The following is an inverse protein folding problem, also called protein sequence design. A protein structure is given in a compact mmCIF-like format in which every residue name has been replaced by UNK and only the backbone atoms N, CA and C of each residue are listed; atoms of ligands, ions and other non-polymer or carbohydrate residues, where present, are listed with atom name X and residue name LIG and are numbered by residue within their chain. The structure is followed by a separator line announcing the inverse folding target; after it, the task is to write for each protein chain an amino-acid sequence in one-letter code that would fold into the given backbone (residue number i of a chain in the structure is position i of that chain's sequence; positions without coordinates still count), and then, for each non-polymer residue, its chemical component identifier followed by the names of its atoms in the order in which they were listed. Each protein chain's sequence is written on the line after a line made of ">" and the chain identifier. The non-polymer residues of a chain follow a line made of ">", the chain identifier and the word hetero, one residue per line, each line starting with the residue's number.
data_IF_918579925360
#
_entry.id   IF_918579925360
#
_cell.length_a   1.000
_cell.length_b   1.000
_cell.length_c   1.000
_cell.angle_alpha   90.00
_cell.angle_beta   90.00
_cell.angle_gamma   90.00
#
_symmetry.space_group_name_H-M   'P 1'
#
loop_
_entity.id
_entity.type
_entity.pdbx_description
1 polymer ?
#
# COMPACT_ATOMS: atom_id res chain seq x y z
N UNK A 1 14.22 -2.74 -16.63
CA UNK A 1 13.91 -0.92 -16.09
C UNK A 1 12.64 -1.28 -15.28
N UNK A 2 12.55 -1.24 -13.87
CA UNK A 2 12.01 -1.54 -12.54
C UNK A 2 10.78 -0.56 -13.12
N UNK A 3 9.62 -0.97 -12.65
CA UNK A 3 8.78 0.18 -12.67
C UNK A 3 7.78 -0.67 -10.98
N UNK A 4 8.28 0.67 -10.23
CA UNK A 4 7.65 0.57 -9.22
C UNK A 4 6.17 1.47 -8.94
N UNK A 5 5.75 1.80 -9.71
CA UNK A 5 4.63 2.64 -9.74
C UNK A 5 3.46 1.18 -10.00
N UNK A 6 4.07 0.52 -11.64
CA UNK A 6 3.60 -0.36 -11.85
C UNK A 6 3.26 -1.79 -10.41
N UNK A 7 4.74 -1.70 -9.97
CA UNK A 7 4.42 -2.60 -8.47
C UNK A 7 3.20 -2.11 -7.55
N UNK A 8 3.57 -1.07 -6.80
CA UNK A 8 2.32 -0.84 -5.88
C UNK A 8 0.84 -0.97 -6.72
N UNK A 9 0.68 -0.59 -7.81
CA UNK A 9 -0.74 -0.82 -8.34
C UNK A 9 -1.44 -2.48 -8.67
N UNK A 10 -0.20 -3.02 -8.66
CA UNK A 10 -0.03 -4.54 -8.49
C UNK A 10 -0.55 -4.98 -6.79
N UNK A 11 -0.27 -4.41 -6.33
CA UNK A 11 -0.37 -4.46 -4.52
C UNK A 11 -1.77 -4.04 -4.62
N UNK A 12 -1.94 -3.36 -4.88
CA UNK A 12 -3.50 -2.33 -4.60
C UNK A 12 -4.55 -3.51 -5.32
N UNK A 13 -4.56 -3.61 -6.75
CA UNK A 13 -5.15 -5.17 -7.23
C UNK A 13 -5.32 -6.46 -6.48
N UNK A 14 -4.07 -6.98 -5.93
CA UNK A 14 -4.27 -8.02 -4.81
C UNK A 14 -4.27 -7.96 -4.05
N UNK A 15 -4.79 -6.80 -3.55
CA UNK A 15 -5.57 -6.74 -2.17
C UNK A 15 -6.84 -6.44 -2.26
N UNK A 16 -7.37 -5.89 -3.24
CA UNK A 16 -8.48 -6.05 -3.40
C UNK A 16 -9.21 -7.09 -4.12
N UNK A 17 -8.56 -8.07 -4.57
CA UNK A 17 -9.48 -9.32 -5.25
C UNK A 17 -9.51 -10.26 -3.95
N UNK A 18 -8.18 -10.28 -3.14
CA UNK A 18 -8.26 -10.89 -1.69
C UNK A 18 -9.07 -10.47 -1.00
N UNK A 19 -9.55 -9.41 -0.88
CA UNK A 19 -10.58 -8.94 -0.02
C UNK A 19 -12.18 -8.88 -0.56
N UNK A 20 -12.24 -8.67 -1.51
CA UNK A 20 -13.53 -8.54 -2.46
C UNK A 20 -14.01 -9.80 -2.99
N UNK A 21 -13.16 -10.86 -2.96
CA UNK A 21 -13.74 -12.06 -3.37
C UNK A 21 -13.82 -13.45 -2.05
N UNK A 22 -13.97 -12.66 -0.87
CA UNK A 22 -14.12 -13.53 0.26
C UNK A 22 -15.60 -13.79 0.77
N UNK A 23 -15.56 -14.92 0.89
CA UNK A 23 -17.04 -15.63 1.53
C UNK A 23 -17.63 -15.87 2.85
N UNK A 24 -15.97 -15.72 3.98
CA UNK A 24 -16.21 -16.48 5.19
C UNK A 24 -14.50 -15.12 5.72
N UNK A 25 -14.55 -14.83 6.86
CA UNK A 25 -13.81 -14.10 7.23
C UNK A 25 -12.43 -14.82 7.95
N UNK A 26 -11.62 -14.20 7.71
CA UNK A 26 -10.17 -15.20 8.00
C UNK A 26 -9.08 -14.08 7.96
N UNK A 27 -8.75 -14.07 9.89
CA UNK A 27 -8.45 -13.13 10.89
C UNK A 27 -6.88 -13.05 10.71
N UNK A 28 -6.37 -14.07 10.28
CA UNK A 28 -4.82 -14.50 9.61
C UNK A 28 -4.69 -13.68 8.75
N UNK A 29 -5.20 -13.90 7.33
CA UNK A 29 -5.24 -12.98 6.32
C UNK A 29 -5.97 -11.38 6.36
N UNK A 30 -6.85 -11.48 7.07
CA UNK A 30 -6.95 -9.83 7.83
C UNK A 30 -5.74 -9.17 8.22
N UNK A 31 -5.24 -9.26 8.92
CA UNK A 31 -4.07 -9.03 9.82
C UNK A 31 -2.78 -8.86 8.90
N UNK A 32 -2.39 -9.96 7.83
CA UNK A 32 -1.41 -9.63 7.04
C UNK A 32 -1.49 -9.13 6.05
N UNK A 33 -2.83 -8.42 5.28
CA UNK A 33 -2.84 -7.06 4.64
C UNK A 33 -2.14 -6.12 5.09
N UNK A 34 -3.00 -6.01 6.64
CA UNK A 34 -3.14 -4.72 7.83
C UNK A 34 -1.22 -4.43 7.70
N UNK A 35 -0.79 -5.33 8.19
CA UNK A 35 1.05 -5.25 8.79
C UNK A 35 1.52 -4.86 6.77
N UNK A 36 1.32 -5.83 6.13
CA UNK A 36 1.94 -5.20 4.86
C UNK A 36 1.39 -3.90 4.67
N UNK A 37 0.77 -3.30 4.59
CA UNK A 37 0.42 -2.36 4.28
C UNK A 37 0.76 -1.01 5.00
N UNK A 38 0.66 -1.41 6.53
CA UNK A 38 1.56 -0.09 6.96
C UNK A 38 2.68 -0.79 7.14
N UNK A 39 3.64 -1.52 6.96
CA UNK A 39 4.68 -1.79 7.76
C UNK A 39 5.77 -1.80 6.04
N UNK A 40 5.23 -2.26 4.95
CA UNK A 40 5.93 -2.17 3.58
C UNK A 40 5.05 -1.32 2.87
N UNK A 41 3.85 -1.21 2.20
CA UNK A 41 3.68 -0.92 0.78
C UNK A 41 3.28 0.64 0.77
N UNK A 42 3.00 1.41 2.48
CA UNK A 42 3.32 2.66 3.26
C UNK A 42 4.05 3.54 3.04
N UNK A 43 5.02 2.82 3.62
CA UNK A 43 6.77 2.69 3.86
C UNK A 43 7.19 3.07 2.23
N UNK A 44 7.44 2.00 1.42
CA UNK A 44 7.60 2.42 -0.24
C UNK A 44 7.11 3.65 -0.13
N UNK A 45 5.81 4.15 0.03
CA UNK A 45 5.02 5.44 -0.75
C UNK A 45 5.76 6.72 -0.39
N UNK A 46 6.02 6.60 1.39
CA UNK A 46 6.03 7.85 1.71
C UNK A 46 7.63 7.86 1.53
N UNK A 47 8.66 7.07 1.90
CA UNK A 47 10.12 7.42 2.05
C UNK A 47 11.02 7.26 0.29
N UNK A 48 9.86 6.38 -0.77
CA UNK A 48 10.46 6.24 -2.17
C UNK A 48 9.73 6.99 -3.33
N UNK A 49 8.67 7.21 -2.98
CA UNK A 49 7.89 7.61 -3.87
C UNK A 49 7.15 8.97 -3.59
N UNK A 50 6.84 9.45 -2.93
CA UNK A 50 6.32 10.67 -2.88
C UNK A 50 7.07 11.68 -2.59
N UNK A 51 8.38 11.74 -1.84
CA UNK A 51 9.15 12.66 -1.88
C UNK A 51 10.29 13.06 -3.42
N UNK A 52 10.13 11.79 -4.33
CA UNK A 52 10.81 11.86 -5.72
C UNK A 52 9.52 12.56 -6.53
N UNK A 53 8.40 12.25 -5.88
CA UNK A 53 6.72 12.93 -7.21
C UNK A 53 6.95 14.72 -6.56
N UNK A 54 7.39 14.93 -5.07
CA UNK A 54 7.57 16.25 -4.83
C UNK A 54 8.54 17.04 -5.25
N UNK A 55 9.27 16.53 -5.54
CA UNK A 55 11.09 17.22 -6.18
C UNK A 55 11.17 17.49 -6.87
N UNK A 56 10.16 16.49 -8.15
CA UNK A 56 9.76 16.55 -9.70
C UNK A 56 8.66 18.09 -10.13
N UNK A 57 7.95 18.16 -8.84
CA UNK A 57 7.15 18.64 -9.26
C UNK A 57 7.35 19.88 -8.31
N UNK A 58 8.08 20.16 -7.71
CA UNK A 58 7.91 21.81 -6.32
C UNK A 58 6.98 22.53 -6.12
N UNK A 59 6.63 23.07 -7.76
CA UNK A 59 5.59 24.19 -7.28
C UNK A 59 3.88 23.93 -7.72
N UNK A 60 3.59 22.71 -8.11
CA UNK A 60 2.50 22.33 -8.35
C UNK A 60 1.71 22.01 -6.65
N UNK A 61 1.33 23.29 -6.06
CA UNK A 61 0.18 22.85 -4.92
C UNK A 61 -0.09 21.88 -4.97
N UNK A 62 -1.57 21.45 -6.09
CA UNK A 62 -2.32 20.08 -6.20
C UNK A 62 -1.54 19.23 -5.75
N UNK A 63 -0.65 18.88 -6.37
CA UNK A 63 0.08 17.30 -5.99
C UNK A 63 0.63 17.29 -4.89
N UNK A 64 0.76 18.37 -4.18
CA UNK A 64 1.76 18.03 -2.79
C UNK A 64 0.68 18.01 -1.58
N UNK A 65 -1.10 18.99 -2.06
CA UNK A 65 -2.38 18.91 -1.31
C UNK A 65 -2.60 17.19 -1.31
N UNK A 66 -2.76 16.71 -2.80
CA UNK A 66 -2.89 15.58 -3.05
C UNK A 66 -1.95 14.15 -1.66
N UNK A 67 -0.72 14.32 -1.68
CA UNK A 67 0.42 13.90 -0.93
C UNK A 67 0.16 13.93 -0.07
N UNK A 68 -0.10 15.22 0.44
CA UNK A 68 -0.57 15.34 2.15
C UNK A 68 -1.97 14.72 2.55
N UNK A 69 -2.44 14.71 1.86
CA UNK A 69 -3.82 13.65 1.89
C UNK A 69 -3.69 12.26 1.79
N UNK A 70 -3.13 11.67 1.39
CA UNK A 70 -1.98 9.89 1.74
C UNK A 70 -1.54 10.19 2.52
N UNK A 71 -0.68 10.83 2.68
CA UNK A 71 0.03 10.51 4.25
C UNK A 71 -0.96 10.60 5.24
N UNK A 72 -1.95 11.82 5.27
CA UNK A 72 -3.16 12.20 6.48
C UNK A 72 -3.83 10.58 6.60
N UNK A 73 -4.54 9.57 5.25
CA UNK A 73 -4.98 8.49 4.91
C UNK A 73 -4.30 7.45 5.87
N UNK A 74 -2.59 7.18 5.21
CA UNK A 74 -1.80 6.52 5.95
C UNK A 74 -1.90 6.34 7.30
N UNK A 75 -2.06 7.34 8.04
CA UNK A 75 -2.30 7.32 9.75
C UNK A 75 -3.67 6.76 10.04
N UNK A 76 -4.61 7.51 9.35
CA UNK A 76 -6.22 6.67 9.93
C UNK A 76 -6.51 5.38 9.17
N UNK A 77 -5.61 4.78 8.65
CA UNK A 77 -5.43 3.36 7.83
C UNK A 77 -4.31 2.54 8.83
N UNK A 78 -3.52 2.90 9.49
CA UNK A 78 -2.86 2.19 10.77
C UNK A 78 -3.48 2.54 12.00
N UNK A 79 -3.97 3.69 12.07
CA UNK A 79 -5.10 3.17 13.44
C UNK A 79 -6.57 2.92 13.56
N UNK A 80 -7.02 2.34 12.31
CA UNK A 80 -7.87 1.69 12.23
C UNK A 80 -8.25 0.05 11.82
N UNK A 81 -6.97 -0.02 11.01
CA UNK A 81 -6.07 -1.42 11.03
C UNK A 81 -5.46 -1.97 12.53
N UNK A 82 -5.10 -1.25 13.38
CA UNK A 82 -4.49 -1.72 14.41
C UNK A 82 -5.91 -1.81 15.26
N UNK A 83 -6.69 -1.51 15.48
CA UNK A 83 -7.89 -1.23 15.99
C UNK A 83 -8.62 -2.88 15.99
N UNK A 84 -8.61 -3.02 14.27
CA UNK A 84 -9.30 -4.27 14.21
C UNK A 84 -8.56 -5.15 14.76
N UNK A 85 -6.94 -5.24 14.39
CA UNK A 85 -6.42 -6.11 15.23
C UNK A 85 -6.72 -6.60 16.59
N UNK A 86 -6.85 -5.56 17.00
CA UNK A 86 -6.92 -5.59 18.52
C UNK A 86 -8.37 -6.34 19.11
N UNK A 87 -9.47 -6.20 18.25
CA UNK A 87 -10.71 -6.41 18.46
C UNK A 87 -10.73 -7.79 17.88
N UNK A 88 -10.18 -8.46 16.94
CA UNK A 88 -10.32 -9.35 16.17
C UNK A 88 -10.49 -11.11 16.82
N UNK A 89 -9.47 -10.87 18.34
CA UNK A 89 -9.54 -11.67 19.60
C UNK A 89 -10.44 -11.46 20.32
N UNK A 90 -11.51 -10.51 20.66
CA UNK A 90 -12.10 -10.29 21.51
C UNK A 90 -13.83 -9.84 21.50
N UNK A 91 -14.14 -9.93 20.40
CA UNK A 91 -15.90 -8.94 20.18
C UNK A 91 -16.37 -10.35 19.27
N UNK A 92 -17.25 -10.37 19.08
CA UNK A 92 -18.61 -11.29 18.30
C UNK A 92 -18.19 -10.90 17.24
N UNK A 93 -17.98 -11.93 15.99
CA UNK A 93 -18.17 -12.32 14.84
C UNK A 93 -18.69 -10.70 13.74
N UNK A 94 -20.03 -10.94 14.11
CA UNK A 94 -20.44 -9.69 13.56
C UNK A 94 -20.03 -8.04 14.10
N UNK A 95 -19.84 -8.34 14.80
CA UNK A 95 -19.37 -6.24 14.97
C UNK A 95 -17.41 -6.55 14.05
N UNK A 96 -16.56 -7.78 13.92
CA UNK A 96 -15.98 -7.80 13.45
C UNK A 96 -15.79 -7.31 11.93
N UNK A 97 -16.94 -8.42 11.04
CA UNK A 97 -16.89 -7.92 10.17
C UNK A 97 -17.75 -6.69 9.19
N UNK A 98 -18.39 -5.95 10.65
CA UNK A 98 -18.90 -4.75 9.52
C UNK A 98 -17.69 -3.62 9.87
N UNK A 99 -16.55 -3.84 11.02
CA UNK A 99 -15.52 -3.17 10.97
C UNK A 99 -14.51 -3.42 9.88
N UNK A 100 -14.46 -4.51 9.33
CA UNK A 100 -13.28 -5.54 8.80
C UNK A 100 -14.40 -4.69 7.23
N UNK A 101 -15.61 -4.46 6.63
CA UNK A 101 -15.83 -3.80 5.48
C UNK A 101 -15.56 -2.73 5.28
N UNK A 102 -15.61 -2.08 6.67
CA UNK A 102 -15.49 -0.62 6.66
C UNK A 102 -14.37 -0.14 6.61
N UNK A 103 -13.33 -0.87 6.85
CA UNK A 103 -11.58 -0.66 7.01
C UNK A 103 -11.24 -0.91 5.22
N UNK A 104 -11.66 -2.03 4.86
CA UNK A 104 -11.35 -2.22 3.35
C UNK A 104 -11.83 -1.18 2.68
N UNK A 105 -13.22 -0.67 2.60
CA UNK A 105 -13.86 0.20 1.98
C UNK A 105 -13.14 1.68 2.31
N UNK A 106 -12.57 1.57 2.93
CA UNK A 106 -11.62 3.27 3.60
C UNK A 106 -10.37 2.72 2.56
N UNK A 107 -9.66 1.70 2.48
CA UNK A 107 -8.50 0.97 1.89
C UNK A 107 -8.66 1.11 0.36
N UNK A 108 -9.60 0.83 -0.18
CA UNK A 108 -9.87 0.96 -1.36
C UNK A 108 -9.75 2.11 -2.14
N UNK A 109 -10.93 2.85 -1.61
CA UNK A 109 -11.18 4.54 -1.68
C UNK A 109 -9.43 5.65 -1.89
N UNK A 110 -8.84 5.29 -0.56
CA UNK A 110 -7.36 5.57 -1.00
C UNK A 110 -6.15 5.38 -1.63
N UNK A 111 -6.14 4.06 -1.77
CA UNK A 111 -5.84 3.35 -3.31
C UNK A 111 -6.25 3.88 -4.47
N UNK A 112 -7.26 3.79 -5.01
CA UNK A 112 -8.08 4.50 -5.58
C UNK A 112 -7.95 6.03 -6.12
N UNK A 113 -7.76 6.65 -4.70
CA UNK A 113 -7.40 8.24 -4.96
C UNK A 113 -5.62 8.16 -5.43
N UNK A 114 -4.77 7.56 -4.86
CA UNK A 114 -3.42 7.10 -5.91
C UNK A 114 -3.03 6.90 -7.16
N UNK A 115 -3.88 6.04 -7.61
CA UNK A 115 -3.92 5.13 -8.32
C UNK A 115 -4.32 6.29 -9.68
N UNK A 116 -5.51 7.53 -9.30
CA UNK A 116 -6.13 7.91 -10.55
C UNK A 116 -5.15 9.59 -10.33
N UNK A 117 -4.55 9.64 -9.06
CA UNK A 117 -4.43 11.80 -8.50
C UNK A 117 -2.78 11.47 -9.01
N UNK A 118 -2.45 10.62 -7.60
CA UNK A 118 -0.83 11.10 -6.98
C UNK A 118 0.12 10.19 -8.08
N UNK A 119 0.03 8.59 -8.55
CA UNK A 119 0.65 7.74 -9.42
C UNK A 119 1.03 8.54 -10.52
N UNK A 120 0.17 8.73 -11.12
CA UNK A 120 0.45 9.57 -12.33
C UNK A 120 1.65 10.25 -12.36
N UNK A 121 1.57 11.38 -11.42
CA UNK A 121 2.80 12.14 -11.33
C UNK A 121 3.90 11.70 -11.77
N UNK A 122 4.17 10.67 -11.05
CA UNK A 122 5.35 9.62 -11.07
C UNK A 122 5.92 9.76 -12.66
N UNK A 123 5.02 9.92 -13.84
CA UNK A 123 5.75 10.24 -15.10
C UNK A 123 7.00 10.96 -14.91
N UNK A 124 6.80 12.14 -14.43
CA UNK A 124 7.94 13.59 -14.24
C UNK A 124 8.87 13.31 -13.76
N UNK A 125 8.89 12.06 -13.22
CA UNK A 125 10.05 12.35 -11.94
C UNK A 125 11.73 11.30 -13.05
N UNK A 126 12.21 12.00 -12.47
CA UNK A 126 13.28 11.69 -13.85
C UNK A 126 13.74 10.05 -13.65
N UNK A 127 14.63 9.74 -14.65
CA UNK A 127 15.02 8.00 -14.62
C UNK A 127 16.06 7.68 -13.32
N UNK A 128 16.89 8.73 -13.13
CA UNK A 128 17.83 8.75 -11.85
C UNK A 128 17.35 8.59 -10.43
N UNK A 129 16.08 9.39 -10.36
CA UNK A 129 15.03 9.29 -8.70
C UNK A 129 14.67 8.22 -9.11
N UNK A 130 14.27 7.54 -10.15
CA UNK A 130 12.98 6.31 -10.23
C UNK A 130 13.78 5.10 -9.65
N UNK A 131 15.16 5.26 -10.37
CA UNK A 131 16.13 4.21 -10.21
C UNK A 131 16.86 4.11 -8.61
N UNK A 132 16.52 5.36 -8.05
CA UNK A 132 17.22 4.92 -6.48
C UNK A 132 15.52 4.87 -5.78
N UNK A 133 14.57 5.19 -5.78
CA UNK A 133 13.29 4.41 -5.46
C UNK A 133 13.23 3.40 -5.39
N UNK A 134 13.64 2.67 -6.51
CA UNK A 134 13.65 1.03 -6.58
C UNK A 134 14.48 0.86 -5.78
N UNK A 135 15.33 1.29 -5.62
CA UNK A 135 16.53 0.60 -4.32
C UNK A 135 15.91 0.45 -3.46
N UNK A 136 15.42 1.99 -2.74
CA UNK A 136 14.93 1.77 -1.89
C UNK A 136 13.63 1.09 -1.37
N UNK A 137 12.53 1.10 -2.30
CA UNK A 137 11.80 -0.11 -2.07
C UNK A 137 12.03 -1.37 -1.89
N UNK A 138 13.35 -2.01 -2.68
CA UNK A 138 13.84 -3.20 -2.64
C UNK A 138 14.51 -3.34 -0.79
N UNK A 139 15.22 -2.28 -0.63
CA UNK A 139 15.70 -2.28 0.61
C UNK A 139 14.15 -2.48 1.79
N UNK A 140 13.14 -2.12 1.48
CA UNK A 140 12.02 -2.30 2.51
C UNK A 140 11.27 -3.46 2.32
N UNK A 141 11.44 -3.91 0.96
CA UNK A 141 10.80 -5.08 0.78
C UNK A 141 11.64 -6.36 1.57
N UNK A 142 13.09 -6.31 1.19
CA UNK A 142 14.23 -7.37 1.85
C UNK A 142 13.73 -7.34 3.68
N UNK A 143 13.37 -5.93 3.94
CA UNK A 143 13.50 -6.04 5.80
C UNK A 143 12.12 -6.64 6.01
N UNK A 144 11.04 -6.48 5.15
CA UNK A 144 9.72 -6.87 5.40
C UNK A 144 9.85 -8.31 5.12
N UNK A 145 10.19 -8.86 4.35
CA UNK A 145 10.42 -10.31 4.25
C UNK A 145 9.33 -10.55 2.98
N UNK A 146 9.96 -11.42 1.89
CA UNK A 146 9.27 -12.21 1.02
C UNK A 146 8.16 -12.86 1.22
N UNK A 147 8.41 -13.55 2.41
CA UNK A 147 6.97 -14.91 2.45
C UNK A 147 6.69 -13.77 3.35
N UNK A 148 6.15 -12.77 3.95
CA UNK A 148 5.17 -11.72 4.50
C UNK A 148 4.57 -11.17 3.47
N UNK A 149 5.14 -10.83 2.71
CA UNK A 149 4.75 -9.91 1.45
C UNK A 149 3.46 -10.98 0.45
N UNK A 150 4.26 -12.37 0.24
CA UNK A 150 3.26 -13.33 -0.28
C UNK A 150 1.96 -13.82 0.44
N UNK A 151 2.34 -13.46 1.63
CA UNK A 151 1.22 -13.99 2.43
C UNK A 151 -0.05 -12.81 2.32
N UNK A 152 0.36 -11.99 2.51
CA UNK A 152 -0.31 -10.59 2.03
C UNK A 152 -1.03 -10.19 0.77
N UNK A 153 -0.30 -10.79 -0.14
CA UNK A 153 -0.83 -10.32 -1.85
C UNK A 153 -1.09 -11.70 -2.21
N UNK A 154 -0.53 -12.60 -1.98
CA UNK A 154 -0.21 -13.79 -3.14
C UNK A 154 0.32 -13.73 -4.59
N UNK A 155 0.98 -12.76 -4.30
CA UNK A 155 1.86 -12.57 -5.58
C UNK A 155 3.25 -13.05 -5.30
N UNK A 156 3.60 -14.00 -6.52
CA UNK A 156 4.86 -14.95 -5.96
C UNK A 156 6.45 -14.15 -6.04
N UNK A 157 7.04 -14.07 -5.16
CA UNK A 157 8.36 -13.32 -5.35
C UNK A 157 9.31 -13.01 -6.46
N UNK A 158 8.95 -13.93 -7.46
CA UNK A 158 9.68 -13.69 -8.67
C UNK A 158 8.51 -12.48 -9.88
N UNK A 159 7.86 -12.17 -9.51
CA UNK A 159 6.76 -11.14 -10.06
C UNK A 159 7.03 -10.14 -9.24
N UNK A 160 7.66 -9.93 -7.95
CA UNK A 160 7.70 -8.76 -7.03
C UNK A 160 9.14 -8.16 -8.00
N UNK A 161 10.28 -9.56 -8.00
CA UNK A 161 11.27 -9.24 -8.41
C UNK A 161 11.72 -8.39 -9.62
N UNK A 162 10.72 -8.88 -10.83
CA UNK A 162 10.59 -8.64 -12.10
C UNK A 162 10.44 -6.46 -12.22
N UNK A 163 9.51 -6.30 -11.20
CA UNK A 163 8.93 -5.16 -11.22
C UNK A 163 10.35 -4.12 -10.45
N UNK A 164 11.08 -4.72 -9.75
CA UNK A 164 12.32 -4.35 -9.41
C UNK A 164 13.74 -4.34 -9.94
N UNK A 165 13.88 -4.76 -11.05
CA UNK A 165 14.75 -5.33 -12.24
C UNK A 165 14.76 -4.01 -13.28
#
# INVERSE_FOLDING_TARGET
>A
MGDLIGLLMLDHFAINRVTGTRKAFDPVKVESVIHFKAMCHMEIEENAVFPMIESALPEDRSIHDMIKKALSDHIMIRRVGKTLIDIMSNEESNVILQKEESFFKLLAQHELHEDLKVFPAWFYVDSKKKLESIKEAKTVIDQYGFRYYERATDLPEYMVRYFLS
#
